data_IF_023951716539
#
_entry.id   IF_023951716539
#
_cell.length_a   1.000
_cell.length_b   1.000
_cell.length_c   1.000
_cell.angle_alpha   90.00
_cell.angle_beta   90.00
_cell.angle_gamma   90.00
#
_symmetry.space_group_name_H-M   'P 1'
#
loop_
_entity.id
_entity.type
_entity.pdbx_description
1 polymer ?
#
# COMPACT_ATOMS: atom_id res chain seq x y z
N UNK A 1 -24.34 29.40 -8.21
CA UNK A 1 -23.90 27.70 -7.78
C UNK A 1 -22.52 28.35 -7.56
N UNK A 2 -22.85 26.91 -6.34
CA UNK A 2 -21.55 26.75 -5.17
C UNK A 2 -20.52 26.41 -6.06
N UNK A 3 -19.69 27.10 -5.93
CA UNK A 3 -18.40 26.49 -6.40
C UNK A 3 -17.72 25.33 -5.29
N UNK A 4 -17.66 24.45 -5.99
CA UNK A 4 -17.06 23.35 -4.77
C UNK A 4 -15.30 23.23 -5.63
N UNK A 5 -14.32 23.52 -4.45
CA UNK A 5 -13.31 22.57 -5.06
C UNK A 5 -12.81 22.41 -4.82
N UNK A 6 -11.71 21.47 -6.50
CA UNK A 6 -11.72 20.03 -6.79
C UNK A 6 -12.29 19.68 -7.48
N UNK A 7 -13.83 19.92 -7.69
CA UNK A 7 -14.68 19.87 -8.65
C UNK A 7 -14.70 20.78 -10.01
N UNK A 8 -15.12 21.93 -9.34
CA UNK A 8 -15.58 23.55 -10.80
C UNK A 8 -14.20 24.09 -10.24
N UNK A 9 -13.74 24.29 -9.23
CA UNK A 9 -12.55 25.08 -9.23
C UNK A 9 -11.11 24.31 -9.05
N UNK A 10 -10.06 24.54 -9.28
CA UNK A 10 -8.16 23.56 -8.95
C UNK A 10 -8.58 24.03 -7.16
N UNK A 11 -8.08 22.71 -6.95
CA UNK A 11 -7.79 22.23 -5.30
C UNK A 11 -6.23 22.76 -4.99
N UNK A 12 -5.66 22.80 -4.02
CA UNK A 12 -4.09 23.36 -3.83
C UNK A 12 -3.35 22.80 -4.45
N UNK A 13 -3.47 21.37 -5.08
CA UNK A 13 -2.36 21.00 -5.88
C UNK A 13 -2.94 21.42 -7.61
N UNK A 14 -4.08 22.35 -7.99
CA UNK A 14 -4.10 22.32 -9.48
C UNK A 14 -5.62 21.42 -10.02
N UNK A 15 -5.95 20.33 -9.16
CA UNK A 15 -6.34 19.48 -9.79
C UNK A 15 -7.85 19.71 -10.04
N UNK A 16 -8.99 19.52 -11.03
CA UNK A 16 -9.73 19.69 -11.27
C UNK A 16 -10.68 18.33 -11.60
N UNK A 17 -11.99 18.06 -11.88
CA UNK A 17 -13.01 17.38 -11.95
C UNK A 17 -12.61 15.87 -11.35
N UNK A 18 -11.89 16.06 -9.75
CA UNK A 18 -12.22 15.13 -8.82
C UNK A 18 -13.50 14.59 -8.44
N UNK A 19 -14.83 14.92 -8.82
CA UNK A 19 -15.77 14.68 -8.93
C UNK A 19 -16.12 13.58 -9.73
N UNK A 20 -15.35 13.30 -10.91
CA UNK A 20 -15.40 12.57 -12.43
C UNK A 20 -15.69 11.38 -12.25
N UNK A 21 -14.68 10.89 -10.97
CA UNK A 21 -13.92 9.77 -10.72
C UNK A 21 -15.32 8.75 -10.31
N UNK A 22 -15.36 7.70 -11.09
CA UNK A 22 -17.00 6.58 -10.74
C UNK A 22 -17.91 7.34 -11.33
N UNK A 23 -18.12 8.48 -11.58
CA UNK A 23 -19.21 9.12 -11.86
C UNK A 23 -19.95 7.84 -13.58
N UNK A 24 -19.15 7.90 -13.87
CA UNK A 24 -19.72 7.02 -14.87
C UNK A 24 -19.96 5.59 -15.46
N UNK A 25 -19.50 4.97 -14.22
CA UNK A 25 -19.11 3.87 -13.88
C UNK A 25 -20.54 2.86 -14.28
N UNK A 26 -20.70 1.79 -15.01
CA UNK A 26 -21.69 0.98 -16.06
C UNK A 26 -21.04 -0.02 -16.19
N UNK A 27 -20.27 -0.61 -15.65
CA UNK A 27 -20.03 -2.30 -15.85
C UNK A 27 -20.22 -3.13 -14.75
N UNK A 28 -21.17 -2.53 -14.06
CA UNK A 28 -22.16 -3.51 -12.87
C UNK A 28 -23.71 -3.34 -13.40
N UNK A 29 -24.14 -3.67 -13.88
CA UNK A 29 -25.73 -3.59 -13.94
C UNK A 29 -26.58 -3.56 -12.86
N UNK A 30 -25.90 -3.99 -11.51
CA UNK A 30 -26.71 -3.89 -10.34
C UNK A 30 -26.32 -3.03 -9.47
N UNK A 31 -25.89 -1.89 -10.35
CA UNK A 31 -25.66 -0.51 -9.63
C UNK A 31 -25.67 1.03 -10.73
N UNK A 32 -26.39 1.97 -10.27
CA UNK A 32 -26.50 3.00 -10.51
C UNK A 32 -25.77 4.23 -9.90
N UNK A 33 -24.83 4.76 -10.48
CA UNK A 33 -24.44 5.66 -9.87
C UNK A 33 -25.05 6.94 -10.05
N UNK A 34 -25.35 7.79 -8.50
CA UNK A 34 -26.21 9.10 -8.69
C UNK A 34 -25.78 10.19 -8.75
N UNK A 35 -24.52 10.11 -7.52
CA UNK A 35 -23.82 11.25 -7.40
C UNK A 35 -22.73 10.85 -7.10
N UNK A 36 -21.40 11.70 -7.20
CA UNK A 36 -20.07 12.04 -6.56
C UNK A 36 -19.60 13.42 -6.24
N UNK A 37 -19.61 13.69 -4.66
CA UNK A 37 -19.37 14.10 -4.10
C UNK A 37 -17.68 14.40 -3.73
N UNK A 38 -17.21 15.42 -4.07
CA UNK A 38 -15.42 15.83 -3.41
C UNK A 38 -15.94 16.47 -1.91
N UNK A 39 -15.99 16.02 -0.87
CA UNK A 39 -15.76 16.22 0.67
C UNK A 39 -14.31 16.45 1.22
N UNK A 40 -13.54 16.30 0.75
CA UNK A 40 -11.83 16.40 0.86
C UNK A 40 -11.06 16.55 -0.11
N UNK A 41 -10.32 17.45 -0.44
CA UNK A 41 -9.07 17.31 -1.37
C UNK A 41 -7.75 17.99 -1.19
N UNK A 42 -7.50 17.76 0.10
CA UNK A 42 -6.09 17.99 0.51
C UNK A 42 -5.05 16.79 0.05
N UNK A 43 -4.11 16.19 0.89
CA UNK A 43 -3.14 15.23 0.31
C UNK A 43 -3.32 14.77 -0.61
N UNK A 44 -4.87 13.62 -0.22
CA UNK A 44 -5.38 12.80 -0.89
C UNK A 44 -6.59 13.25 -1.11
N UNK A 45 -7.85 12.49 -1.82
CA UNK A 45 -9.25 12.62 -2.19
C UNK A 45 -9.96 12.06 -1.36
N UNK A 46 -10.94 12.76 -0.87
CA UNK A 46 -12.06 12.21 0.25
C UNK A 46 -13.02 12.41 -1.13
N UNK A 47 -14.27 11.64 -0.82
CA UNK A 47 -15.08 10.87 -2.09
C UNK A 47 -16.54 10.72 -1.39
N UNK A 48 -17.53 11.26 -1.89
CA UNK A 48 -18.53 10.43 -1.28
C UNK A 48 -19.66 10.48 -2.39
N UNK A 49 -20.17 9.11 -2.30
CA UNK A 49 -20.31 8.43 -3.47
C UNK A 49 -22.34 7.98 -3.14
N UNK A 50 -23.26 8.51 -3.76
CA UNK A 50 -24.41 8.06 -3.86
C UNK A 50 -24.76 7.08 -4.88
N UNK A 51 -25.31 5.67 -4.77
CA UNK A 51 -25.64 5.21 -5.89
C UNK A 51 -26.77 4.24 -5.54
N UNK A 52 -27.65 3.90 -6.44
CA UNK A 52 -28.26 2.78 -6.24
C UNK A 52 -27.23 1.25 -6.49
N UNK A 53 -28.03 0.34 -5.33
CA UNK A 53 -27.86 -1.01 -5.71
C UNK A 53 -28.96 -1.98 -5.90
N UNK A 54 -28.88 -3.16 -6.80
CA UNK A 54 -29.90 -3.95 -6.82
C UNK A 54 -29.26 -5.21 -5.54
N UNK A 55 -30.25 -5.62 -4.77
CA UNK A 55 -30.17 -6.52 -3.83
C UNK A 55 -30.36 -8.05 -4.25
N UNK A 56 -30.11 -8.95 -4.20
CA UNK A 56 -30.36 -10.29 -4.18
C UNK A 56 -31.70 -11.00 -4.57
N UNK A 57 -32.43 -10.09 -3.79
CA UNK A 57 -34.16 -10.24 -4.04
C UNK A 57 -34.32 -9.52 -5.59
N UNK A 58 -33.31 -8.45 -6.13
CA UNK A 58 -33.97 -7.94 -6.89
C UNK A 58 -34.28 -6.60 -6.38
N UNK A 59 -34.47 -6.40 -5.44
CA UNK A 59 -34.95 -4.86 -4.83
C UNK A 59 -33.76 -4.15 -5.00
N UNK A 60 -33.84 -2.82 -5.50
CA UNK A 60 -33.22 -1.63 -5.67
C UNK A 60 -33.18 -0.47 -4.00
N UNK A 61 -31.86 -0.48 -3.85
CA UNK A 61 -31.81 0.11 -2.34
C UNK A 61 -30.53 1.51 -3.24
N UNK A 62 -31.20 2.82 -2.56
CA UNK A 62 -29.83 3.73 -2.66
C UNK A 62 -29.17 3.96 -0.97
N UNK A 63 -28.00 3.75 -1.94
CA UNK A 63 -26.13 4.15 -0.38
C UNK A 63 -25.95 5.03 -0.70
N UNK A 64 -24.66 5.73 0.74
CA UNK A 64 -23.99 6.50 0.35
C UNK A 64 -22.66 5.97 0.92
N UNK A 65 -21.29 5.90 0.63
CA UNK A 65 -20.32 5.47 1.04
C UNK A 65 -19.08 6.49 0.64
N UNK A 66 -18.19 6.43 1.52
CA UNK A 66 -16.92 7.57 1.57
C UNK A 66 -15.95 6.53 1.17
N UNK A 67 -15.15 6.91 0.30
CA UNK A 67 -13.74 6.53 -0.61
C UNK A 67 -12.75 7.19 -0.12
N UNK A 68 -11.93 7.12 0.63
CA UNK A 68 -10.38 8.10 0.44
C UNK A 68 -9.35 7.21 -0.50
N UNK A 69 -9.54 8.41 -1.63
CA UNK A 69 -8.43 7.93 -2.91
C UNK A 69 -6.90 8.44 -2.31
N UNK A 70 -6.00 7.14 -2.34
CA UNK A 70 -4.50 8.08 -2.00
C UNK A 70 -3.52 7.29 -2.76
N UNK A 71 -4.05 6.98 -4.31
CA UNK A 71 -3.37 6.14 -5.17
C UNK A 71 -3.17 4.66 -4.75
N UNK A 72 -2.79 4.24 -5.76
CA UNK A 72 -1.87 2.59 -5.39
C UNK A 72 -0.63 2.69 -5.06
N UNK A 73 -0.31 1.56 -4.83
CA UNK A 73 1.12 1.60 -4.36
C UNK A 73 1.42 -0.18 -4.76
N UNK A 74 3.27 0.08 -4.52
CA UNK A 74 3.66 -1.25 -4.41
C UNK A 74 4.40 -1.64 -3.23
N UNK A 75 4.71 -2.84 -3.19
CA UNK A 75 6.05 -2.88 -1.91
C UNK A 75 5.91 -4.66 -2.34
N UNK A 76 7.42 -4.62 -2.09
CA UNK A 76 8.30 -6.05 -1.92
C UNK A 76 9.20 -6.39 -0.99
N UNK A 77 9.20 -7.70 -0.58
CA UNK A 77 10.38 -8.88 0.33
C UNK A 77 11.53 -8.88 -0.13
N UNK A 78 12.65 -8.16 0.08
CA UNK A 78 14.13 -8.69 -0.23
C UNK A 78 13.94 -9.78 0.47
N UNK A 79 14.72 -11.10 0.69
CA UNK A 79 14.94 -12.07 0.87
C UNK A 79 16.76 -12.72 0.10
N UNK A 80 17.29 -13.52 1.52
CA UNK A 80 18.97 -13.92 0.69
C UNK A 80 18.72 -15.06 1.27
N UNK A 81 18.47 -15.97 0.11
CA UNK A 81 17.91 -17.50 0.45
C UNK A 81 19.36 -18.28 1.17
N UNK A 82 20.59 -18.04 1.05
CA UNK A 82 21.87 -18.48 1.36
C UNK A 82 21.96 -17.79 2.69
N UNK A 83 22.12 -17.17 3.70
CA UNK A 83 21.65 -16.57 5.02
C UNK A 83 20.76 -16.82 5.65
N UNK A 84 18.90 -17.09 5.14
CA UNK A 84 18.12 -17.50 5.33
C UNK A 84 17.66 -16.05 5.74
N UNK A 85 17.85 -14.67 5.27
CA UNK A 85 17.20 -13.30 5.82
C UNK A 85 16.14 -12.53 4.94
N UNK A 86 16.20 -11.67 5.56
CA UNK A 86 14.69 -10.91 4.90
C UNK A 86 15.33 -9.07 5.75
N UNK A 87 15.18 -8.23 4.40
CA UNK A 87 14.97 -6.92 4.61
C UNK A 87 14.02 -6.33 4.84
N UNK A 88 13.41 -5.71 6.00
CA UNK A 88 12.61 -4.94 6.43
C UNK A 88 13.05 -3.48 6.91
N UNK A 89 11.92 -2.53 7.05
CA UNK A 89 11.55 -1.06 7.13
C UNK A 89 11.01 -0.68 8.62
N UNK A 90 11.85 -0.10 9.43
CA UNK A 90 10.89 0.42 10.78
C UNK A 90 11.12 1.53 10.64
N UNK A 91 9.82 2.49 10.88
CA UNK A 91 9.45 3.69 10.40
C UNK A 91 7.97 4.23 11.47
N UNK A 92 7.69 5.36 11.18
CA UNK A 92 6.89 6.10 12.17
C UNK A 92 5.93 6.31 11.13
N UNK A 93 4.15 5.64 11.55
CA UNK A 93 3.53 5.53 11.37
C UNK A 93 1.95 6.29 11.85
N UNK A 94 1.88 7.53 11.76
CA UNK A 94 1.03 8.55 12.40
C UNK A 94 -0.39 7.82 12.15
N UNK A 95 -1.36 7.34 11.80
CA UNK A 95 -2.45 6.47 11.60
C UNK A 95 -2.40 5.07 12.76
N UNK A 96 -1.50 4.44 12.84
CA UNK A 96 -1.24 3.74 13.47
C UNK A 96 -1.16 4.25 14.78
N UNK A 97 -0.08 5.14 15.59
CA UNK A 97 0.06 5.92 16.40
C UNK A 97 -1.16 6.38 17.56
N UNK A 98 -2.03 7.06 16.36
CA UNK A 98 -3.39 7.72 16.78
C UNK A 98 -4.30 6.70 16.98
N UNK A 99 -4.22 5.37 16.78
CA UNK A 99 -4.94 4.07 16.68
C UNK A 99 -3.87 3.15 18.01
N UNK A 100 -3.86 3.47 18.87
CA UNK A 100 -3.09 2.83 20.32
C UNK A 100 -2.20 1.73 19.75
N UNK A 101 -1.29 1.91 18.94
CA UNK A 101 0.40 1.84 18.71
C UNK A 101 1.50 2.20 19.52
N UNK A 102 1.90 1.75 20.40
CA UNK A 102 2.51 2.00 21.72
C UNK A 102 3.59 3.00 21.37
N UNK A 103 3.76 3.00 20.12
CA UNK A 103 5.51 4.09 19.58
C UNK A 103 5.00 4.15 18.51
N UNK A 104 3.88 3.83 17.74
CA UNK A 104 3.67 4.37 15.70
C UNK A 104 4.81 3.63 15.05
N UNK A 105 5.70 3.20 15.72
CA UNK A 105 7.25 2.24 14.75
C UNK A 105 6.41 1.07 14.57
N UNK A 106 6.59 0.98 13.58
CA UNK A 106 6.04 -0.11 12.40
C UNK A 106 6.90 -0.79 11.41
N UNK A 107 7.51 -2.45 11.56
CA UNK A 107 8.52 -2.78 11.04
C UNK A 107 7.71 -3.05 10.02
N UNK A 108 7.64 -3.04 8.46
CA UNK A 108 7.47 -2.82 7.63
C UNK A 108 7.96 -3.90 6.28
N UNK A 109 7.64 -4.45 5.37
CA UNK A 109 8.37 -4.29 4.14
C UNK A 109 8.69 -3.25 2.88
N UNK A 110 9.25 -3.28 2.38
CA UNK A 110 9.86 -1.85 1.38
C UNK A 110 8.22 -0.99 0.67
N UNK A 111 7.74 -0.33 0.30
CA UNK A 111 6.75 -0.19 0.10
C UNK A 111 6.81 1.56 -0.18
N UNK A 112 5.57 2.00 -1.50
CA UNK A 112 5.73 2.94 -1.81
C UNK A 112 4.28 3.40 -2.42
N UNK A 113 3.69 4.53 -2.88
CA UNK A 113 2.97 4.88 -3.95
C UNK A 113 3.86 4.63 -5.22
N UNK A 114 2.87 4.49 -6.41
CA UNK A 114 3.22 4.25 -7.94
C UNK A 114 3.93 5.92 -8.16
N UNK A 115 3.39 6.68 -7.77
CA UNK A 115 3.70 8.02 -8.79
C UNK A 115 3.92 8.15 -9.93
N UNK A 116 2.48 7.65 -11.09
CA UNK A 116 2.71 7.46 -12.29
C UNK A 116 3.93 6.26 -12.73
N UNK A 117 4.25 5.63 -12.23
CA UNK A 117 5.17 4.62 -12.13
C UNK A 117 4.46 3.04 -12.77
N UNK A 118 4.31 2.42 -13.39
CA UNK A 118 4.34 1.09 -13.16
C UNK A 118 4.64 0.21 -11.97
N UNK A 119 4.32 -0.54 -11.37
CA UNK A 119 4.50 -1.57 -9.95
C UNK A 119 5.53 -2.05 -9.79
N UNK A 120 6.89 -2.10 -11.38
CA UNK A 120 7.36 -3.05 -10.99
C UNK A 120 8.41 -1.97 -10.39
N UNK A 121 8.64 -0.67 -11.70
CA UNK A 121 9.26 0.61 -11.67
C UNK A 121 9.45 1.29 -10.22
N UNK A 122 8.51 1.11 -9.79
CA UNK A 122 7.92 1.93 -8.38
C UNK A 122 8.23 0.66 -7.49
N UNK A 123 8.44 -0.37 -7.28
CA UNK A 123 9.28 -1.13 -6.21
C UNK A 123 10.35 -1.35 -6.08
N UNK A 124 11.06 -0.93 -7.41
CA UNK A 124 12.42 -1.04 -7.25
C UNK A 124 12.85 0.47 -6.87
N UNK A 125 12.90 1.49 -7.14
CA UNK A 125 12.86 2.42 -6.42
C UNK A 125 12.94 2.37 -5.08
N UNK A 126 11.77 1.73 -4.59
CA UNK A 126 11.30 1.92 -3.46
C UNK A 126 12.21 1.04 -2.43
N UNK A 127 12.58 -0.03 -2.99
CA UNK A 127 13.61 -0.92 -2.66
C UNK A 127 15.08 0.32 -2.23
N UNK A 128 15.19 0.51 -3.37
CA UNK A 128 16.49 1.62 -3.22
C UNK A 128 16.69 2.52 -2.40
N UNK A 129 15.54 3.36 -2.37
CA UNK A 129 15.91 4.39 -1.27
C UNK A 129 15.72 3.93 0.16
N UNK A 130 14.53 2.69 0.58
CA UNK A 130 13.51 2.71 1.61
C UNK A 130 14.83 1.44 2.57
N UNK A 131 15.51 1.09 1.85
CA UNK A 131 16.85 -0.59 1.67
C UNK A 131 18.31 -0.31 1.10
N UNK A 132 18.71 0.65 0.48
CA UNK A 132 19.69 0.49 -0.36
C UNK A 132 19.95 -0.56 -1.18
N UNK A 133 19.07 -1.56 -1.78
CA UNK A 133 19.11 -2.67 -2.23
C UNK A 133 18.55 -2.59 -3.79
N UNK A 134 19.52 -3.01 -4.45
CA UNK A 134 19.10 -3.15 -5.71
C UNK A 134 18.79 -4.46 -6.41
N UNK A 135 17.54 -4.68 -6.74
CA UNK A 135 16.85 -5.98 -6.69
C UNK A 135 17.02 -6.92 -8.14
N UNK A 136 17.23 -7.68 -8.02
CA UNK A 136 17.37 -8.94 -9.08
C UNK A 136 15.87 -8.69 -10.02
N UNK A 137 15.22 -9.88 -10.41
CA UNK A 137 14.53 -10.35 -10.94
C UNK A 137 12.99 -10.52 -9.51
N UNK A 138 12.07 -9.77 -10.28
CA UNK A 138 10.71 -9.81 -9.61
C UNK A 138 9.97 -11.01 -9.80
N UNK A 139 9.34 -11.79 -7.97
CA UNK A 139 8.19 -12.81 -8.14
C UNK A 139 7.15 -11.78 -7.83
N UNK A 140 5.72 -11.85 -8.34
CA UNK A 140 4.55 -11.02 -8.49
C UNK A 140 4.45 -12.16 -7.66
N UNK A 141 3.52 -11.70 -6.21
CA UNK A 141 2.97 -12.53 -5.42
C UNK A 141 1.51 -12.21 -5.84
N UNK A 142 1.01 -11.31 -5.54
CA UNK A 142 -0.55 -10.60 -5.82
C UNK A 142 -0.98 -8.96 -5.42
N UNK A 143 -2.33 -8.60 -6.26
CA UNK A 143 -2.87 -7.64 -6.26
C UNK A 143 -3.97 -7.59 -5.28
N UNK A 144 -3.43 -6.85 -4.38
CA UNK A 144 -4.29 -6.88 -3.35
C UNK A 144 -4.63 -5.38 -2.98
N UNK A 145 -6.37 -5.27 -2.90
CA UNK A 145 -6.91 -4.32 -1.63
C UNK A 145 -6.79 -4.31 -0.72
N UNK A 146 -6.20 -3.04 0.23
CA UNK A 146 -5.67 -3.22 1.46
C UNK A 146 -6.92 -2.80 2.55
N UNK A 147 -8.04 -1.95 1.76
CA UNK A 147 -9.25 -1.83 3.06
C UNK A 147 -10.16 -1.50 2.40
N UNK A 148 -10.63 -2.71 1.49
CA UNK A 148 -11.69 -2.52 0.34
C UNK A 148 -13.40 -1.53 1.27
N UNK A 149 -13.14 -1.46 2.39
CA UNK A 149 -14.65 -0.98 2.61
C UNK A 149 -14.83 0.56 2.44
N UNK A 150 -13.34 1.41 2.47
CA UNK A 150 -13.52 2.62 2.40
C UNK A 150 -11.72 3.20 1.78
N UNK A 151 -11.29 2.65 1.43
CA UNK A 151 -9.78 2.89 0.47
C UNK A 151 -10.06 2.27 -0.40
N UNK A 152 -9.29 3.20 -1.50
CA UNK A 152 -9.75 2.65 -2.90
C UNK A 152 -7.85 2.03 -3.38
N UNK A 153 -6.98 2.15 -2.47
CA UNK A 153 -5.78 1.60 -2.63
C UNK A 153 -5.54 0.55 -3.12
N UNK A 154 -5.15 -0.22 -3.83
CA UNK A 154 -4.37 -1.54 -4.54
C UNK A 154 -2.80 -1.34 -3.96
N UNK A 155 -2.51 -2.38 -3.40
CA UNK A 155 -1.19 -3.08 -3.67
C UNK A 155 -0.53 -3.90 -3.91
N UNK A 156 0.17 -3.89 -5.28
CA UNK A 156 1.03 -4.38 -5.64
C UNK A 156 2.21 -5.26 -5.17
N UNK A 157 2.46 -6.29 -4.67
CA UNK A 157 3.40 -7.34 -3.47
C UNK A 157 3.59 -8.19 -4.68
N UNK A 158 5.67 -7.96 -4.39
CA UNK A 158 6.64 -8.44 -4.92
C UNK A 158 7.65 -9.09 -3.57
N UNK A 159 8.22 -10.14 -4.70
CA UNK A 159 9.20 -10.69 -3.30
C UNK A 159 10.60 -10.74 -4.54
N UNK A 160 11.88 -10.67 -4.11
CA UNK A 160 12.92 -11.09 -4.57
C UNK A 160 14.07 -11.30 -3.59
N UNK A 161 14.71 -12.36 -4.43
CA UNK A 161 16.16 -12.83 -3.74
C UNK A 161 17.08 -11.40 -3.86
N UNK A 162 17.66 -11.40 -2.91
CA UNK A 162 18.98 -10.60 -2.78
C UNK A 162 20.05 -11.10 -2.35
N UNK A 163 21.54 -10.82 -2.63
CA UNK A 163 22.31 -11.03 -1.88
C UNK A 163 23.25 -9.82 -1.40
N UNK A 164 24.57 -9.98 -0.66
CA UNK A 164 25.41 -8.96 0.39
C UNK A 164 25.73 -7.88 -1.50
N UNK A 165 25.64 -8.38 -2.06
CA UNK A 165 26.69 -7.88 -3.29
C UNK A 165 25.98 -7.01 -4.08
N UNK A 166 24.47 -6.42 -4.04
CA UNK A 166 23.10 -6.30 -4.26
C UNK A 166 22.81 -5.26 -3.01
N UNK A 167 23.11 -5.02 -1.99
CA UNK A 167 23.37 -3.50 -1.37
C UNK A 167 24.34 -2.33 -1.48
N UNK A 168 23.50 -1.16 -2.46
CA UNK A 168 24.76 -0.33 -2.98
C UNK A 168 24.62 0.82 -2.22
N UNK A 169 23.58 1.23 -1.08
CA UNK A 169 23.10 1.97 -0.51
C UNK A 169 23.47 1.45 1.43
N UNK A 170 23.18 2.82 2.04
CA UNK A 170 22.47 2.33 3.79
C UNK A 170 21.15 2.43 4.06
N UNK A 171 20.51 2.78 2.34
CA UNK A 171 19.13 3.39 2.38
C UNK A 171 18.62 3.96 3.69
N UNK A 172 17.69 4.17 3.93
CA UNK A 172 16.89 4.86 5.00
C UNK A 172 16.06 5.96 4.51
N UNK A 173 15.05 5.94 3.28
CA UNK A 173 14.56 6.79 2.62
C UNK A 173 15.05 8.27 2.09
N UNK A 174 14.02 8.85 1.78
CA UNK A 174 14.63 10.54 1.21
C UNK A 174 14.16 11.34 2.52
N UNK A 175 15.41 11.92 2.94
CA UNK A 175 15.62 12.63 3.66
C UNK A 175 14.96 14.35 3.60
N UNK A 176 14.97 14.70 2.09
CA UNK A 176 14.47 15.99 1.84
C UNK A 176 12.96 15.61 1.84
N UNK A 177 11.90 14.47 1.78
CA UNK A 177 10.65 14.04 2.25
C UNK A 177 10.36 13.68 3.44
N UNK A 178 11.14 14.27 3.87
CA UNK A 178 10.72 13.98 5.73
C UNK A 178 10.83 12.39 6.10
N UNK A 179 10.73 11.96 5.54
CA UNK A 179 11.38 9.95 5.99
C UNK A 179 12.50 9.84 6.49
N UNK A 180 12.20 9.39 7.44
CA UNK A 180 13.26 8.83 8.49
C UNK A 180 13.11 6.78 8.94
N UNK A 181 13.41 6.13 7.78
CA UNK A 181 13.92 4.49 8.36
C UNK A 181 14.83 3.94 8.60
N UNK A 182 14.39 2.78 9.08
CA UNK A 182 15.63 2.26 9.28
C UNK A 182 15.10 0.62 9.28
N UNK A 183 16.87 0.46 8.65
CA UNK A 183 16.85 -0.68 8.28
C UNK A 183 17.28 -1.85 8.57
N UNK A 184 16.21 -3.45 8.70
CA UNK A 184 16.00 -4.44 9.49
C UNK A 184 16.93 -5.35 8.77
N UNK A 185 17.58 -5.96 8.57
CA UNK A 185 17.99 -7.39 8.33
C UNK A 185 17.80 -8.19 9.23
N UNK A 186 16.76 -8.72 9.40
CA UNK A 186 16.33 -10.42 9.98
C UNK A 186 16.93 -11.31 9.64
N UNK A 187 17.18 -12.48 10.48
CA UNK A 187 16.40 -14.37 9.93
C UNK A 187 15.12 -13.91 9.92
N UNK A 188 14.89 -14.92 8.83
CA UNK A 188 13.42 -15.44 8.46
C UNK A 188 12.71 -15.75 9.90
N UNK A 189 13.13 -16.64 10.00
CA UNK A 189 12.81 -17.27 11.52
C UNK A 189 12.41 -16.34 12.65
N UNK A 190 13.30 -14.94 12.85
CA UNK A 190 12.46 -14.31 13.70
C UNK A 190 11.58 -13.21 12.83
N UNK A 191 11.74 -13.57 11.45
CA UNK A 191 10.16 -12.12 11.67
C UNK A 191 9.23 -12.83 11.41
N UNK A 192 9.32 -14.26 11.33
CA UNK A 192 8.21 -14.90 11.56
C UNK A 192 7.86 -15.13 12.87
N UNK A 193 8.54 -15.24 14.25
CA UNK A 193 8.42 -15.08 15.65
C UNK A 193 7.38 -13.51 15.61
N UNK A 194 8.03 -12.91 15.34
CA UNK A 194 7.29 -11.07 15.06
C UNK A 194 6.35 -11.40 14.79
N UNK A 195 5.97 -11.83 13.70
CA UNK A 195 4.39 -12.09 13.46
C UNK A 195 3.44 -12.82 14.44
N UNK A 196 4.16 -14.05 15.01
CA UNK A 196 3.38 -14.98 16.33
C UNK A 196 3.25 -13.60 17.40
N UNK A 197 4.18 -13.23 17.69
CA UNK A 197 4.10 -12.28 19.07
C UNK A 197 3.76 -11.12 18.53
N UNK A 198 3.09 -9.91 18.01
CA UNK A 198 2.41 -8.93 17.43
C UNK A 198 3.53 -7.62 17.52
N UNK A 199 5.15 -8.28 17.39
CA UNK A 199 5.81 -7.20 17.26
C UNK A 199 5.77 -6.80 15.27
N UNK A 200 5.31 -7.53 14.32
CA UNK A 200 4.73 -6.87 13.04
C UNK A 200 3.57 -7.36 12.92
N UNK A 201 3.14 -5.47 12.67
CA UNK A 201 1.01 -5.68 12.65
C UNK A 201 0.94 -5.06 11.29
N UNK A 202 2.07 -5.07 10.30
CA UNK A 202 1.71 -4.61 9.07
C UNK A 202 1.04 -5.51 7.99
N UNK A 203 -0.01 -5.20 7.41
CA UNK A 203 -0.53 -6.82 6.52
C UNK A 203 -0.09 -7.00 5.27
N UNK A 204 0.72 -5.61 4.72
CA UNK A 204 1.41 -6.06 3.95
C UNK A 204 2.43 -7.32 3.54
N UNK A 205 3.35 -6.74 5.07
CA UNK A 205 4.15 -7.49 5.62
C UNK A 205 3.58 -8.63 6.28
N UNK A 206 2.61 -8.72 6.98
CA UNK A 206 1.93 -10.32 7.34
C UNK A 206 1.95 -11.44 6.07
N UNK A 207 1.25 -10.11 4.89
CA UNK A 207 1.55 -11.03 3.56
C UNK A 207 2.45 -11.63 3.15
N UNK A 208 3.32 -11.00 3.05
CA UNK A 208 4.35 -11.40 2.35
C UNK A 208 5.30 -12.64 2.66
N UNK A 209 5.63 -11.94 3.89
CA UNK A 209 6.41 -13.25 4.86
C UNK A 209 5.68 -14.66 5.22
N UNK A 210 4.23 -14.45 4.87
CA UNK A 210 3.19 -15.81 5.31
C UNK A 210 3.66 -16.19 3.53
N UNK A 211 3.30 -15.78 2.69
CA UNK A 211 3.52 -15.92 1.20
C UNK A 211 4.53 -17.00 1.09
N UNK A 212 6.23 -16.17 1.31
CA UNK A 212 7.43 -16.76 1.69
C UNK A 212 7.57 -17.89 2.16
N UNK A 213 6.95 -17.99 3.55
CA UNK A 213 7.09 -19.53 4.43
C UNK A 213 6.54 -20.65 3.52
N UNK A 214 4.83 -20.40 3.33
CA UNK A 214 4.14 -21.09 2.71
C UNK A 214 4.66 -21.67 1.16
N UNK A 215 5.74 -20.98 0.55
CA UNK A 215 6.63 -21.49 -0.42
C UNK A 215 7.49 -22.05 -0.30
N UNK A 216 8.24 -21.78 0.87
CA UNK A 216 9.53 -22.36 1.53
C UNK A 216 10.74 -21.46 0.85
N UNK A 217 10.26 -20.37 0.98
CA UNK A 217 11.20 -19.24 -0.04
C UNK A 217 12.30 -19.29 1.04
N UNK A 218 11.61 -18.81 2.44
CA UNK A 218 12.36 -18.69 3.86
C UNK A 218 13.28 -20.14 4.50
N UNK A 219 13.40 -20.83 3.64
CA UNK A 219 13.81 -22.14 4.50
C UNK A 219 14.92 -22.41 3.60
N UNK A 220 16.28 -22.61 4.40
CA UNK A 220 17.56 -23.45 4.56
C UNK A 220 16.52 -25.31 4.82
N UNK A 221 16.63 -25.78 3.59
CA UNK A 221 16.52 -27.44 4.30
C UNK A 221 16.96 -27.92 5.36
N UNK A 222 16.12 -28.24 6.30
CA UNK A 222 16.70 -29.21 7.58
C UNK A 222 17.04 -30.57 7.29
#
# INVERSE_FOLDING_TARGET
MTTKRGASEPDSRGRTGLDQVGRDLDRNPDVVVRDVEVTSDGWHVLRRTTFDFRGRDGSWTTQQRETYDRGNGAAVLPYDPSRGTVLLTRQFRWPAYVNDHSDGMLVEVAAGLLDADDPETAVRREAHEELGVRLGPLTHVVDAYRSPGSVTERVHCYAAPYSQGDLVDAGGGVADEGEEIEVLEVPATEALAMLEDGRIVDGKTILLLQWAALHGVLGSDG
#
